data_IF_953470027612
#
_entry.id   IF_953470027612
#
_cell.length_a   1.000
_cell.length_b   1.000
_cell.length_c   1.000
_cell.angle_alpha   90.00
_cell.angle_beta   90.00
_cell.angle_gamma   90.00
#
_symmetry.space_group_name_H-M   'P 1'
#
loop_
_entity.id
_entity.type
_entity.pdbx_description
1 polymer ?
#
# COMPACT_ATOMS: atom_id res chain seq x y z
N UNK A 1 -15.56 6.99 -21.06
CA UNK A 1 -14.83 6.11 -21.26
C UNK A 1 -15.04 4.35 -20.05
N UNK A 2 -14.82 3.27 -20.69
CA UNK A 2 -16.03 2.37 -20.16
C UNK A 2 -15.25 1.40 -19.84
N UNK A 3 -15.36 1.06 -18.47
CA UNK A 3 -13.64 0.21 -17.74
C UNK A 3 -14.25 -1.57 -17.83
N UNK A 4 -13.55 -1.98 -18.01
CA UNK A 4 -13.83 -4.00 -18.13
C UNK A 4 -13.83 -4.55 -16.78
N UNK A 5 -14.95 -4.95 -16.63
CA UNK A 5 -15.36 -6.01 -15.48
C UNK A 5 -13.59 -6.82 -14.81
N UNK A 6 -13.24 -7.46 -15.85
CA UNK A 6 -11.59 -7.72 -15.69
C UNK A 6 -10.84 -6.83 -14.58
N UNK A 7 -10.36 -5.61 -15.59
CA UNK A 7 -9.70 -4.83 -14.77
C UNK A 7 -9.80 -4.40 -13.52
N UNK A 8 -10.90 -4.42 -13.31
CA UNK A 8 -11.36 -4.14 -11.79
C UNK A 8 -11.29 -5.34 -10.92
N UNK A 9 -11.46 -6.82 -11.13
CA UNK A 9 -11.05 -8.03 -10.84
C UNK A 9 -9.68 -7.88 -10.08
N UNK A 10 -8.71 -7.74 -11.89
CA UNK A 10 -7.51 -7.89 -11.33
C UNK A 10 -6.63 -6.99 -10.00
N UNK A 11 -7.63 -5.86 -10.44
CA UNK A 11 -6.58 -4.69 -9.09
C UNK A 11 -6.92 -5.19 -8.00
N UNK A 12 -8.35 -5.44 -8.32
CA UNK A 12 -8.43 -6.07 -6.50
C UNK A 12 -7.72 -6.98 -5.82
N UNK A 13 -7.38 -8.03 -6.87
CA UNK A 13 -6.83 -9.48 -6.45
C UNK A 13 -5.29 -8.67 -6.57
N UNK A 14 -4.71 -7.57 -7.37
CA UNK A 14 -3.26 -7.03 -6.85
C UNK A 14 -3.04 -6.53 -5.60
N UNK A 15 -4.11 -5.86 -5.32
CA UNK A 15 -4.30 -5.04 -3.62
C UNK A 15 -4.89 -6.30 -2.38
N UNK A 16 -5.12 -7.29 -2.86
CA UNK A 16 -5.09 -8.38 -1.94
C UNK A 16 -6.51 -8.24 -1.25
N UNK A 17 -7.64 -7.89 -2.13
CA UNK A 17 -9.05 -7.01 -1.84
C UNK A 17 -9.79 -8.35 -2.19
N UNK A 18 -11.23 -8.38 -1.49
CA UNK A 18 -12.42 -8.89 -2.14
C UNK A 18 -13.25 -7.86 -2.23
N UNK A 19 -14.47 -7.75 -2.85
CA UNK A 19 -15.10 -7.36 -3.33
C UNK A 19 -16.36 -6.42 -2.33
N UNK A 20 -16.53 -7.95 -1.04
CA UNK A 20 -16.98 -7.62 0.08
C UNK A 20 -16.07 -6.31 0.76
N UNK A 21 -15.01 -6.77 1.23
CA UNK A 21 -14.23 -5.45 1.44
C UNK A 21 -14.17 -3.77 0.59
N UNK A 22 -14.13 -4.00 -0.71
CA UNK A 22 -14.20 -3.15 -1.23
C UNK A 22 -15.67 -2.19 -1.43
N UNK A 23 -16.57 -3.04 -1.63
CA UNK A 23 -17.97 -2.63 -0.80
C UNK A 23 -18.75 -2.03 0.17
N UNK A 24 -17.93 -2.32 1.64
CA UNK A 24 -17.65 -1.61 3.01
C UNK A 24 -16.84 -0.58 2.62
N UNK A 25 -15.84 0.11 1.68
CA UNK A 25 -14.72 0.62 1.75
C UNK A 25 -15.35 2.15 0.80
N UNK A 26 -16.54 1.46 -0.27
CA UNK A 26 -16.65 2.11 -1.45
C UNK A 26 -17.70 2.70 -0.75
N UNK A 27 -18.65 2.18 0.06
CA UNK A 27 -19.74 2.27 0.53
C UNK A 27 -20.92 2.13 -0.60
N UNK A 28 -21.00 1.32 -1.30
CA UNK A 28 -21.62 0.78 -2.50
C UNK A 28 -21.95 -0.88 -1.91
N UNK A 29 -23.05 -1.02 -2.02
CA UNK A 29 -24.19 -2.54 -2.14
C UNK A 29 -23.64 -3.48 -2.39
N UNK A 30 -23.02 -5.17 -2.00
CA UNK A 30 -22.42 -5.96 -2.28
C UNK A 30 -22.86 -6.12 -3.77
N UNK A 31 -24.14 -6.15 -3.81
CA UNK A 31 -25.03 -6.86 -4.78
C UNK A 31 -24.83 -6.12 -6.17
N UNK A 32 -24.21 -4.45 -5.50
CA UNK A 32 -23.97 -3.68 -7.22
C UNK A 32 -22.77 -3.76 -7.51
N UNK A 33 -21.65 -4.02 -6.82
CA UNK A 33 -20.70 -4.19 -7.29
C UNK A 33 -20.41 -6.24 -7.64
N UNK A 34 -20.99 -7.13 -7.17
CA UNK A 34 -21.47 -8.26 -8.18
C UNK A 34 -21.87 -7.90 -9.30
N UNK A 35 -22.70 -7.34 -8.94
CA UNK A 35 -23.85 -7.10 -9.88
C UNK A 35 -22.97 -6.48 -11.96
N UNK A 36 -21.99 -5.86 -11.55
CA UNK A 36 -20.90 -5.45 -12.65
C UNK A 36 -20.43 -6.63 -13.35
N UNK A 37 -20.01 -8.00 -13.03
CA UNK A 37 -19.95 -8.83 -13.53
C UNK A 37 -21.12 -9.17 -14.75
N UNK A 38 -22.12 -8.99 -14.25
CA UNK A 38 -23.39 -9.41 -15.08
C UNK A 38 -23.43 -8.47 -16.37
N UNK A 39 -22.79 -6.95 -16.24
CA UNK A 39 -22.90 -6.06 -17.35
C UNK A 39 -21.89 -6.16 -17.68
N UNK A 40 -20.43 -6.76 -17.66
CA UNK A 40 -19.51 -6.47 -17.64
C UNK A 40 -18.66 -5.02 -17.68
N UNK A 41 -19.24 -4.17 -17.05
CA UNK A 41 -18.79 -3.22 -16.94
C UNK A 41 -18.82 -1.98 -15.63
N UNK A 42 -17.73 -1.75 -15.66
CA UNK A 42 -17.94 -0.82 -14.41
C UNK A 42 -17.91 0.56 -14.10
N UNK A 43 -18.54 1.32 -13.08
CA UNK A 43 -18.38 3.05 -13.43
C UNK A 43 -17.14 3.76 -13.01
N UNK A 44 -16.68 4.48 -14.04
CA UNK A 44 -15.20 5.41 -14.22
C UNK A 44 -14.96 5.36 -12.66
N UNK A 45 -15.37 6.22 -11.75
CA UNK A 45 -15.26 6.52 -10.19
C UNK A 45 -15.09 5.44 -9.81
N UNK A 46 -15.54 4.29 -9.77
CA UNK A 46 -15.13 3.04 -8.86
C UNK A 46 -13.34 2.45 -9.00
N UNK A 47 -13.02 2.74 -10.05
CA UNK A 47 -11.38 3.00 -10.60
C UNK A 47 -11.06 3.81 -9.24
N UNK A 48 -11.22 5.24 -9.28
CA UNK A 48 -10.88 6.12 -8.59
C UNK A 48 -10.94 5.60 -7.04
N UNK A 49 -11.91 5.19 -6.80
CA UNK A 49 -11.99 4.37 -5.01
C UNK A 49 -11.54 3.25 -5.28
N UNK A 50 -11.14 2.54 -6.15
CA UNK A 50 -10.03 1.26 -5.58
C UNK A 50 -8.72 1.67 -5.23
N UNK A 51 -8.09 2.36 -6.44
CA UNK A 51 -7.33 3.17 -6.38
C UNK A 51 -6.23 3.86 -5.21
N UNK A 52 -7.49 5.06 -4.65
CA UNK A 52 -7.45 5.29 -2.94
C UNK A 52 -7.76 4.34 -1.74
N UNK A 53 -8.06 3.28 -2.14
CA UNK A 53 -8.24 1.63 -1.26
C UNK A 53 -7.04 1.53 -0.76
N UNK A 54 -7.02 1.81 0.73
CA UNK A 54 -5.66 1.19 1.39
C UNK A 54 -5.55 -0.32 1.02
N UNK A 55 -4.04 -0.85 0.57
CA UNK A 55 -4.03 -2.20 0.38
C UNK A 55 -3.93 -3.42 1.74
N UNK A 56 -4.36 -4.35 1.76
CA UNK A 56 -4.58 -5.66 2.46
C UNK A 56 -3.31 -6.50 2.16
N UNK A 57 -2.01 -5.85 1.15
CA UNK A 57 -1.22 -6.89 1.09
C UNK A 57 -0.61 -7.19 3.07
N UNK A 58 -0.06 -8.03 3.33
CA UNK A 58 1.01 -8.43 4.14
C UNK A 58 2.09 -8.67 3.42
N UNK A 59 3.31 -8.38 4.44
CA UNK A 59 4.46 -8.33 4.17
C UNK A 59 5.46 -9.17 5.08
N UNK A 60 6.54 -10.28 5.08
CA UNK A 60 7.63 -10.62 5.77
C UNK A 60 8.68 -9.85 5.93
N UNK A 61 9.39 -9.40 6.94
CA UNK A 61 10.77 -9.03 6.89
C UNK A 61 11.33 -10.19 6.16
N UNK A 62 12.00 -10.84 5.88
CA UNK A 62 12.38 -11.67 5.13
C UNK A 62 12.56 -11.25 3.33
N UNK A 63 11.60 -11.28 3.08
CA UNK A 63 11.39 -10.56 1.15
C UNK A 63 12.03 -9.59 1.43
N UNK A 64 11.94 -8.81 2.12
CA UNK A 64 13.08 -7.60 2.04
C UNK A 64 14.61 -7.30 2.50
N UNK A 65 14.47 -8.22 3.24
CA UNK A 65 16.09 -9.02 3.76
C UNK A 65 16.89 -9.43 2.11
N UNK A 66 15.91 -10.01 1.55
CA UNK A 66 16.27 -10.60 0.03
C UNK A 66 16.71 -9.86 -1.19
N UNK A 67 16.17 -8.80 -0.79
CA UNK A 67 16.09 -7.58 -1.56
C UNK A 67 17.76 -6.50 -1.18
N UNK A 68 17.80 -6.74 -0.13
CA UNK A 68 19.05 -6.50 0.75
C UNK A 68 18.85 -5.19 1.88
N UNK A 69 17.63 -5.59 2.05
CA UNK A 69 17.42 -4.51 3.08
C UNK A 69 18.06 -5.04 4.48
N UNK A 70 19.00 -4.17 5.42
CA UNK A 70 19.16 -4.81 6.21
C UNK A 70 18.73 -5.09 8.23
N UNK A 71 18.88 -6.23 8.27
CA UNK A 71 17.90 -7.19 9.07
C UNK A 71 18.15 -6.21 10.21
N UNK A 72 19.37 -5.30 10.79
CA UNK A 72 18.88 -4.64 11.92
C UNK A 72 17.79 -3.21 11.73
N UNK A 73 16.98 -3.04 11.17
CA UNK A 73 15.95 -2.36 10.53
C UNK A 73 15.15 -2.67 11.09
N UNK A 74 14.94 -3.93 11.02
CA UNK A 74 13.55 -4.75 11.69
C UNK A 74 13.23 -4.80 13.17
N UNK A 75 12.17 -4.31 13.39
CA UNK A 75 11.61 -4.61 14.62
C UNK A 75 10.91 -5.83 15.28
N UNK A 76 11.14 -6.37 14.42
CA UNK A 76 10.51 -8.27 14.55
C UNK A 76 11.31 -9.28 14.55
N UNK A 77 10.95 -10.26 15.33
CA UNK A 77 12.58 -10.93 15.73
C UNK A 77 11.81 -12.51 14.92
N UNK A 78 10.55 -12.34 14.51
CA UNK A 78 9.88 -13.36 13.69
C UNK A 78 9.94 -13.17 11.91
N UNK A 79 10.92 -13.36 11.24
CA UNK A 79 10.84 -12.80 9.91
C UNK A 79 10.44 -13.29 9.07
N UNK A 80 9.48 -14.32 9.36
CA UNK A 80 8.40 -15.08 8.46
C UNK A 80 6.97 -14.67 9.13
N UNK A 81 7.33 -13.69 10.11
CA UNK A 81 5.27 -13.30 10.19
C UNK A 81 4.93 -12.61 9.56
N UNK A 82 3.56 -12.99 8.64
CA UNK A 82 3.08 -12.15 7.46
C UNK A 82 2.93 -10.74 8.68
N UNK A 83 2.94 -9.24 8.36
CA UNK A 83 2.80 -8.29 8.90
C UNK A 83 1.47 -7.39 7.73
N UNK A 84 0.51 -6.80 8.20
CA UNK A 84 0.11 -5.95 6.99
C UNK A 84 1.00 -4.65 6.53
N UNK A 85 1.15 -4.46 5.68
CA UNK A 85 2.12 -3.71 4.58
C UNK A 85 2.01 -2.44 5.50
N UNK A 86 0.96 -1.53 5.92
CA UNK A 86 0.90 -0.52 6.23
C UNK A 86 1.80 -0.31 7.56
N UNK A 87 1.09 -0.86 8.38
CA UNK A 87 2.21 -1.44 10.24
C UNK A 87 3.20 -1.30 9.60
N UNK A 88 4.14 -2.30 8.71
CA UNK A 88 5.20 -3.16 8.22
C UNK A 88 5.94 -1.61 7.91
N UNK A 89 5.72 -0.79 6.84
CA UNK A 89 6.09 0.43 6.54
C UNK A 89 6.52 1.31 7.67
N UNK A 90 5.47 1.71 8.32
CA UNK A 90 5.10 2.95 9.21
C UNK A 90 6.02 2.74 10.30
N UNK A 91 6.09 1.12 11.12
CA UNK A 91 7.18 0.49 11.88
C UNK A 91 8.33 0.79 11.64
N UNK A 92 9.19 0.19 10.57
CA UNK A 92 9.95 -0.09 9.79
C UNK A 92 10.49 1.76 9.93
N UNK A 93 9.99 2.51 9.56
CA UNK A 93 10.74 3.93 8.75
C UNK A 93 10.86 4.45 10.51
N UNK A 94 9.71 4.37 11.10
CA UNK A 94 9.72 5.03 12.61
C UNK A 94 11.09 4.73 13.16
N UNK A 95 11.45 3.48 12.83
CA UNK A 95 12.88 3.00 13.73
C UNK A 95 14.53 3.38 12.87
N UNK A 96 13.76 3.14 11.41
CA UNK A 96 15.29 4.00 10.55
C UNK A 96 14.62 3.91 9.31
N UNK A 97 15.00 5.81 9.29
CA UNK A 97 14.62 5.84 7.63
C UNK A 97 15.52 7.38 7.25
N UNK A 98 16.62 6.60 6.28
CA UNK A 98 17.28 7.23 6.08
C UNK A 98 16.97 7.01 3.81
N UNK A 99 18.26 7.46 3.29
CA UNK A 99 17.79 7.32 2.04
C UNK A 99 17.71 5.82 1.19
N UNK A 100 18.28 4.87 2.11
CA UNK A 100 18.39 3.61 1.44
C UNK A 100 17.72 2.68 1.84
N UNK A 101 17.34 3.10 3.19
CA UNK A 101 15.69 2.14 3.37
C UNK A 101 14.52 2.92 2.84
N UNK A 102 14.25 4.13 2.18
CA UNK A 102 13.34 4.88 1.56
C UNK A 102 13.41 4.36 0.18
N UNK A 103 14.50 4.50 -0.36
CA UNK A 103 14.84 4.06 -2.28
C UNK A 103 14.54 2.41 -2.32
N UNK A 104 14.42 1.73 -1.10
CA UNK A 104 14.48 0.30 -1.30
C UNK A 104 12.82 -0.25 -0.77
N UNK A 105 12.11 0.70 -0.18
CA UNK A 105 10.74 0.47 0.14
C UNK A 105 9.70 1.60 -0.61
N UNK A 106 10.34 2.04 -1.71
CA UNK A 106 9.73 2.97 -2.43
C UNK A 106 9.54 1.35 -3.79
N UNK A 107 11.07 0.97 -4.02
CA UNK A 107 11.07 -0.30 -4.99
C UNK A 107 10.55 -1.35 -4.28
N UNK A 108 10.08 -1.83 -3.28
CA UNK A 108 9.79 -3.00 -3.20
C UNK A 108 7.96 -2.41 -3.14
N UNK A 109 7.49 -1.96 -2.40
CA UNK A 109 5.68 -1.29 -2.06
C UNK A 109 5.76 -0.43 -2.81
N UNK A 110 6.04 0.18 -3.95
CA UNK A 110 5.91 1.58 -4.93
C UNK A 110 5.49 2.77 -3.77
N UNK A 111 6.11 4.03 -4.53
CA UNK A 111 5.63 5.31 -3.84
C UNK A 111 4.55 5.68 -3.08
N UNK A 112 3.43 5.05 -4.25
CA UNK A 112 2.12 5.36 -3.44
C UNK A 112 1.48 4.85 -2.08
N UNK A 113 1.71 3.60 -2.16
CA UNK A 113 1.40 2.75 -0.94
C UNK A 113 2.68 3.13 0.28
N UNK A 114 3.90 3.50 0.01
CA UNK A 114 4.50 3.94 1.05
C UNK A 114 3.27 5.71 1.96
N UNK A 115 3.59 6.39 0.40
CA UNK A 115 2.58 7.44 1.31
C UNK A 115 1.09 7.40 1.54
N UNK A 116 0.82 6.21 1.30
CA UNK A 116 -0.53 6.20 1.56
C UNK A 116 -0.67 5.61 3.47
N UNK A 117 0.61 4.80 3.43
CA UNK A 117 1.01 4.09 4.72
C UNK A 117 0.76 4.99 5.62
N UNK A 118 1.65 6.37 5.49
CA UNK A 118 2.20 7.31 6.27
C UNK A 118 1.14 8.37 6.83
N UNK A 119 -0.33 8.71 5.42
CA UNK A 119 -1.16 8.98 5.86
C UNK A 119 -2.22 8.46 6.44
N UNK A 120 -2.43 7.39 6.49
CA UNK A 120 -3.38 6.50 7.24
C UNK A 120 -2.65 6.80 8.73
N UNK A 121 -1.71 6.29 8.96
CA UNK A 121 -1.39 6.71 10.62
C UNK A 121 -0.45 7.61 10.37
N UNK A 122 -1.06 8.76 10.15
CA UNK A 122 -0.61 10.14 10.63
C UNK A 122 -0.93 10.55 11.89
N UNK A 123 -1.94 10.05 12.63
CA UNK A 123 -2.73 10.40 14.01
C UNK A 123 -1.40 9.68 14.77
N UNK A 124 -1.07 8.95 14.50
CA UNK A 124 -0.04 7.72 15.56
C UNK A 124 1.65 8.78 15.21
N UNK A 125 1.82 9.86 14.39
CA UNK A 125 3.03 10.12 13.99
C UNK A 125 3.04 11.35 14.03
N UNK A 126 4.63 11.89 14.08
CA UNK A 126 4.56 13.63 14.28
C UNK A 126 4.68 13.95 12.72
N UNK A 127 4.29 14.63 12.89
CA UNK A 127 4.25 15.80 11.65
C UNK A 127 5.68 15.99 10.67
N UNK A 128 6.69 16.55 11.70
CA UNK A 128 8.18 16.56 11.11
C UNK A 128 8.57 15.35 10.83
N UNK A 129 8.35 14.07 11.36
CA UNK A 129 8.61 12.68 10.69
C UNK A 129 8.08 12.38 9.53
N UNK A 130 6.66 12.85 9.38
CA UNK A 130 6.21 12.70 7.86
C UNK A 130 6.84 13.64 6.70
N UNK A 131 7.34 14.80 7.06
CA UNK A 131 7.93 15.75 6.26
C UNK A 131 8.97 15.32 5.97
N UNK A 132 9.81 14.82 6.93
CA UNK A 132 11.25 14.50 6.54
C UNK A 132 11.30 13.25 5.86
N UNK A 133 10.47 12.10 5.87
CA UNK A 133 10.25 10.94 4.91
C UNK A 133 9.81 11.45 3.76
N UNK A 134 8.69 12.35 3.39
CA UNK A 134 8.35 12.74 2.18
C UNK A 134 9.58 13.48 1.88
N UNK A 135 9.81 14.56 2.28
CA UNK A 135 11.46 14.84 1.84
C UNK A 135 12.55 14.13 0.58
N UNK A 136 12.85 13.22 1.93
CA UNK A 136 13.60 12.38 1.16
C UNK A 136 13.07 10.76 -0.09
N UNK A 137 12.19 11.02 0.44
CA UNK A 137 10.98 10.15 -0.92
C UNK A 137 11.59 11.34 -2.38
N UNK A 138 11.25 12.16 -2.40
CA UNK A 138 11.45 13.17 -3.29
C UNK A 138 13.17 13.18 -3.77
N UNK A 139 14.04 13.47 -2.74
CA UNK A 139 15.54 13.84 -2.86
C UNK A 139 15.94 12.50 -3.45
N UNK A 140 15.39 11.21 -3.14
CA UNK A 140 15.63 9.76 -3.59
C UNK A 140 15.67 9.60 -5.06
N UNK A 141 13.77 10.21 -5.39
CA UNK A 141 13.96 10.10 -7.08
C UNK A 141 14.66 11.17 -7.90
N UNK A 142 14.67 12.32 -7.41
CA UNK A 142 15.43 13.47 -7.85
C UNK A 142 17.33 12.76 -8.56
N UNK A 143 17.72 11.69 -7.72
CA UNK A 143 19.23 10.86 -7.95
C UNK A 143 19.06 9.96 -8.44
N UNK A 144 18.39 9.19 -8.62
CA UNK A 144 17.80 7.60 -9.54
C UNK A 144 17.40 8.36 -11.21
#
# INVERSE_FOLDING_TARGET
>A
MEIKHQLFESMLHEKGMTKRAFSQYAKIPYYTVAGWKKSGKVPPYVMVLLTSMPTSKTVNAQQLIDIGVPRAVFWNNDLKKSIPNDIFIVSTLRRSYNDVIISKFITFFGEETVLAALIKHKNKLSDPFIHSVIEQMHTSLASA
#
